data_IF_558796485330
#
_entry.id   IF_558796485330
#
_cell.length_a   1.000
_cell.length_b   1.000
_cell.length_c   1.000
_cell.angle_alpha   90.00
_cell.angle_beta   90.00
_cell.angle_gamma   90.00
#
_symmetry.space_group_name_H-M   'P 1'
#
loop_
_entity.id
_entity.type
_entity.pdbx_description
1 polymer ?
#
# COMPACT_ATOMS: atom_id res chain seq x y z
N UNK A 1 -7.74 -23.33 -4.15
CA UNK A 1 -7.22 -23.33 -3.16
C UNK A 1 -5.61 -22.64 -2.67
N UNK A 2 -5.86 -21.64 -2.02
CA UNK A 2 -4.71 -20.55 -1.95
C UNK A 2 -3.82 -20.98 -1.15
N UNK A 3 -2.87 -20.82 -2.28
CA UNK A 3 -1.20 -21.22 -1.30
C UNK A 3 -0.33 -19.86 -2.00
N UNK A 4 0.69 -19.82 -0.83
CA UNK A 4 1.11 -19.24 -0.24
C UNK A 4 2.45 -19.22 0.05
N UNK A 5 3.23 -18.31 -1.02
CA UNK A 5 4.77 -18.57 -0.62
C UNK A 5 5.53 -17.70 0.94
N UNK A 6 5.67 -19.04 1.26
CA UNK A 6 7.23 -18.74 3.32
C UNK A 6 8.53 -18.77 2.55
N UNK A 7 9.15 -18.14 3.60
CA UNK A 7 10.57 -18.45 3.80
C UNK A 7 10.87 -18.76 4.93
N UNK A 8 12.03 -19.40 4.87
CA UNK A 8 12.50 -19.67 6.78
C UNK A 8 13.26 -18.56 7.32
N UNK A 9 13.23 -18.26 8.31
CA UNK A 9 14.04 -17.52 9.33
C UNK A 9 15.46 -18.26 9.61
N UNK A 10 16.42 -17.75 8.41
CA UNK A 10 17.68 -18.41 8.92
C UNK A 10 18.94 -17.14 9.40
N UNK A 11 19.44 -17.28 10.51
CA UNK A 11 20.69 -16.09 10.33
C UNK A 11 21.32 -15.85 9.25
N UNK A 12 21.86 -14.60 9.28
CA UNK A 12 22.33 -14.00 8.35
C UNK A 12 23.44 -14.59 7.47
N UNK A 13 24.24 -15.46 7.44
CA UNK A 13 25.38 -16.66 6.83
C UNK A 13 24.59 -17.96 6.19
N UNK A 14 23.30 -17.94 6.20
CA UNK A 14 22.62 -19.21 5.92
C UNK A 14 21.35 -18.54 4.84
N UNK A 15 21.63 -19.31 3.56
CA UNK A 15 20.77 -19.21 2.55
C UNK A 15 18.79 -19.18 2.92
N UNK A 16 18.18 -18.43 2.85
CA UNK A 16 16.73 -18.75 3.25
C UNK A 16 16.11 -19.91 1.92
N UNK A 17 15.55 -21.02 3.10
CA UNK A 17 14.83 -21.80 1.95
C UNK A 17 13.23 -21.30 1.71
N UNK A 18 12.77 -21.08 0.44
CA UNK A 18 11.43 -20.95 -0.17
C UNK A 18 10.63 -21.96 -0.42
N UNK A 19 9.10 -22.14 -0.04
CA UNK A 19 8.71 -22.89 -0.43
C UNK A 19 6.85 -22.39 -0.12
N UNK A 20 5.62 -23.23 -0.62
CA UNK A 20 5.00 -22.89 -1.22
C UNK A 20 3.67 -23.74 0.11
N UNK A 21 2.62 -23.14 0.71
CA UNK A 21 2.06 -23.52 1.63
C UNK A 21 0.55 -23.51 1.48
N UNK A 22 -0.11 -24.28 1.56
CA UNK A 22 -1.38 -24.26 1.48
C UNK A 22 -2.09 -23.88 3.38
N UNK A 23 -3.18 -22.41 3.04
CA UNK A 23 -3.49 -21.95 3.68
C UNK A 23 -4.51 -21.26 3.45
N UNK A 24 -5.65 -21.80 4.83
CA UNK A 24 -7.01 -21.07 4.23
C UNK A 24 -6.94 -19.18 4.70
N UNK A 25 -7.97 -18.45 3.77
CA UNK A 25 -7.78 -17.43 4.17
C UNK A 25 -8.13 -16.94 5.33
N UNK A 26 -9.08 -17.38 6.24
CA UNK A 26 -9.59 -17.25 7.32
C UNK A 26 -8.49 -17.29 8.23
N UNK A 27 -7.68 -18.11 7.99
CA UNK A 27 -6.38 -18.46 9.24
C UNK A 27 -5.48 -17.33 9.49
N UNK A 28 -4.72 -17.21 10.84
CA UNK A 28 -3.52 -16.52 10.69
C UNK A 28 -2.21 -17.14 10.28
N UNK A 29 -1.37 -16.07 9.95
CA UNK A 29 -0.45 -16.70 9.26
C UNK A 29 0.48 -17.61 10.17
N UNK A 30 0.76 -18.40 9.66
CA UNK A 30 2.41 -19.55 10.33
C UNK A 30 3.11 -19.02 10.11
N UNK A 31 3.68 -19.01 11.91
CA UNK A 31 5.02 -18.52 12.26
C UNK A 31 5.92 -19.60 12.27
N UNK A 32 5.64 -20.55 12.19
CA UNK A 32 5.99 -22.05 12.21
C UNK A 32 5.93 -23.00 11.14
N UNK A 33 6.89 -23.73 10.26
CA UNK A 33 6.85 -24.84 9.51
C UNK A 33 6.37 -25.87 9.89
N UNK A 34 5.16 -26.76 9.59
CA UNK A 34 4.57 -27.53 10.51
C UNK A 34 5.20 -29.11 10.17
N UNK A 35 6.45 -28.94 9.30
CA UNK A 35 6.59 -30.60 9.11
C UNK A 35 8.39 -30.55 9.68
N UNK A 36 9.01 -29.39 10.18
CA UNK A 36 10.22 -29.36 10.43
C UNK A 36 10.33 -27.98 11.99
N UNK A 37 9.28 -27.53 12.12
CA UNK A 37 9.58 -26.57 13.46
C UNK A 37 10.01 -25.23 13.24
N UNK A 38 10.65 -25.04 11.73
CA UNK A 38 11.54 -24.11 11.78
C UNK A 38 10.86 -22.99 11.88
N UNK A 39 11.31 -21.67 12.32
CA UNK A 39 10.24 -20.30 11.95
C UNK A 39 10.76 -19.88 10.83
N UNK A 40 8.97 -19.08 10.23
CA UNK A 40 8.81 -18.96 8.77
C UNK A 40 8.03 -17.33 9.17
N UNK A 41 8.29 -16.85 7.97
CA UNK A 41 7.84 -15.81 7.76
C UNK A 41 6.68 -15.44 6.06
N UNK A 42 5.57 -15.38 6.06
CA UNK A 42 4.95 -15.18 4.77
C UNK A 42 5.44 -14.26 3.74
N UNK A 43 5.86 -14.37 2.68
CA UNK A 43 6.20 -13.76 1.65
C UNK A 43 5.15 -13.00 0.99
N UNK A 44 4.88 -11.48 1.18
CA UNK A 44 4.54 -10.62 0.12
C UNK A 44 5.01 -10.25 -0.60
N UNK A 45 4.83 -11.13 -1.58
CA UNK A 45 5.39 -10.15 -3.26
C UNK A 45 4.49 -9.70 -3.80
N UNK A 46 4.52 -8.29 -3.48
CA UNK A 46 4.07 -7.43 -4.07
C UNK A 46 4.48 -7.75 -6.00
N UNK A 47 3.01 -7.60 -6.67
CA UNK A 47 3.58 -7.21 -7.97
C UNK A 47 4.28 -5.76 -7.97
N UNK A 48 5.73 -5.70 -9.09
CA UNK A 48 6.21 -4.67 -8.94
C UNK A 48 5.21 -3.83 -9.86
N UNK A 49 4.25 -2.59 -8.61
CA UNK A 49 3.49 -2.14 -8.62
C UNK A 49 3.44 -0.96 -9.60
N UNK A 50 3.39 -0.44 -10.77
CA UNK A 50 3.44 -0.23 -11.96
C UNK A 50 3.56 1.39 -11.56
N UNK A 51 4.45 2.08 -10.82
CA UNK A 51 4.11 3.73 -10.40
C UNK A 51 3.88 4.83 -11.74
N UNK A 52 2.93 4.09 -12.59
CA UNK A 52 1.79 5.53 -13.52
C UNK A 52 1.81 6.48 -12.54
N UNK A 53 2.15 7.41 -12.44
CA UNK A 53 1.40 8.69 -12.58
C UNK A 53 0.14 8.70 -12.75
N UNK A 54 -1.26 8.34 -12.08
CA UNK A 54 -2.42 7.95 -12.72
C UNK A 54 -3.32 9.00 -13.35
N UNK A 55 -2.47 10.48 -12.29
CA UNK A 55 -2.78 11.64 -12.20
C UNK A 55 -2.59 12.24 -14.04
N UNK A 56 -3.62 12.47 -14.26
CA UNK A 56 -3.34 12.89 -15.54
C UNK A 56 -2.54 14.60 -15.51
N UNK A 57 -1.49 14.87 -16.31
CA UNK A 57 -0.64 16.30 -16.07
C UNK A 57 -1.93 17.43 -16.07
N UNK A 58 -3.25 17.12 -16.87
CA UNK A 58 -4.41 18.23 -17.05
C UNK A 58 -4.67 18.38 -15.38
N UNK A 59 -5.05 17.65 -14.48
CA UNK A 59 -5.23 17.18 -13.10
C UNK A 59 -4.71 17.43 -12.38
N UNK A 60 -2.66 17.98 -12.16
CA UNK A 60 -2.05 18.66 -11.64
C UNK A 60 -1.83 20.08 -11.43
N UNK A 61 -2.61 20.09 -10.73
CA UNK A 61 -2.72 21.83 -10.46
C UNK A 61 -1.30 22.77 -9.72
N UNK A 62 -0.93 23.48 -9.96
CA UNK A 62 -0.02 24.22 -8.58
C UNK A 62 -0.30 24.83 -7.70
N UNK A 63 -0.18 24.49 -6.38
CA UNK A 63 -0.74 25.03 -5.46
C UNK A 63 -0.33 26.70 -4.89
N UNK A 64 0.99 27.16 -5.56
CA UNK A 64 0.62 28.64 -5.32
C UNK A 64 0.04 29.62 -6.01
N UNK A 65 -0.82 28.55 -7.34
CA UNK A 65 -1.46 29.58 -7.88
C UNK A 65 -3.16 30.01 -7.24
N UNK A 66 -3.65 31.39 -7.16
CA UNK A 66 -4.63 31.97 -6.98
C UNK A 66 -5.94 31.07 -6.83
N UNK A 67 -6.16 30.46 -8.06
CA UNK A 67 -7.20 29.71 -8.65
C UNK A 67 -7.06 28.24 -8.17
N UNK A 68 -5.16 27.96 -7.27
CA UNK A 68 -5.78 26.45 -6.65
C UNK A 68 -6.43 26.47 -5.34
N UNK A 69 -6.71 27.51 -4.59
CA UNK A 69 -7.17 28.02 -3.58
C UNK A 69 -8.74 27.51 -3.60
N UNK A 70 -9.42 26.85 -2.78
CA UNK A 70 -10.16 26.20 -2.91
C UNK A 70 -11.47 27.85 -2.64
N UNK A 71 -12.45 27.90 -3.85
CA UNK A 71 -13.20 28.70 -3.40
C UNK A 71 -13.72 28.40 -2.33
N UNK A 72 -13.62 29.07 -0.94
CA UNK A 72 -14.89 29.22 0.33
C UNK A 72 -16.26 29.41 -0.30
N UNK A 73 -16.67 29.02 -1.05
CA UNK A 73 -18.24 29.53 -1.38
C UNK A 73 -19.00 28.51 -0.85
N UNK A 74 -18.85 27.70 -0.13
CA UNK A 74 -19.86 26.50 0.77
C UNK A 74 -19.27 27.60 2.17
N UNK A 75 -20.24 28.15 2.90
CA UNK A 75 -20.60 28.98 3.84
C UNK A 75 -21.16 29.99 4.23
N UNK A 76 -22.46 29.67 3.79
CA UNK A 76 -23.55 30.74 4.20
C UNK A 76 -23.64 32.14 4.00
N UNK A 77 -23.94 33.11 3.18
CA UNK A 77 -24.60 34.07 3.08
C UNK A 77 -23.63 35.06 3.79
N UNK A 78 -23.34 36.28 2.93
CA UNK A 78 -22.56 37.19 3.17
C UNK A 78 -22.21 38.03 2.36
N UNK A 79 -23.16 38.98 1.20
CA UNK A 79 -22.73 40.07 0.45
C UNK A 79 -21.51 41.23 1.62
N UNK A 80 -20.15 40.88 0.78
CA UNK A 80 -19.04 42.34 0.93
C UNK A 80 -19.19 42.72 0.01
N UNK A 81 -19.78 44.26 -0.30
CA UNK A 81 -19.13 45.34 -1.72
C UNK A 81 -17.73 45.59 -1.35
N UNK A 82 -17.26 45.66 -2.86
CA UNK A 82 -16.65 46.67 -3.77
C UNK A 82 -16.48 47.94 -3.14
N UNK A 83 -15.53 48.18 -3.08
CA UNK A 83 -15.04 49.68 -2.75
C UNK A 83 -14.34 50.01 -3.62
N UNK A 84 -14.54 51.33 -4.54
CA UNK A 84 -13.50 51.49 -5.58
C UNK A 84 -12.14 51.78 -4.80
#
# INVERSE_FOLDING_TARGET
MPTYIYETLTKASETPERFEIFQRMSEAPLLTHPENGKPIKKIITGGQGIRRNVIRRSTVINKSLPAATACKCAKSGGHHGHNH
#
